data_IF_596466953767
#
_entry.id   IF_596466953767
#
_cell.length_a   1.000
_cell.length_b   1.000
_cell.length_c   1.000
_cell.angle_alpha   90.00
_cell.angle_beta   90.00
_cell.angle_gamma   90.00
#
_symmetry.space_group_name_H-M   'P 1'
#
loop_
_entity.id
_entity.type
_entity.pdbx_description
1 polymer ?
#
# COMPACT_ATOMS: atom_id res chain seq x y z
N UNK A 1 -28.13 48.89 41.83
CA UNK A 1 -28.81 47.18 42.04
C UNK A 1 -27.57 46.52 40.88
N UNK A 2 -26.94 46.19 41.29
CA UNK A 2 -25.26 45.46 40.65
C UNK A 2 -25.12 44.02 41.62
N UNK A 3 -24.89 43.11 40.67
CA UNK A 3 -24.04 42.08 40.90
C UNK A 3 -25.20 40.61 41.69
N UNK A 4 -25.20 39.33 41.18
CA UNK A 4 -24.38 38.90 40.36
C UNK A 4 -25.29 38.17 39.13
N UNK A 5 -24.73 38.58 37.98
CA UNK A 5 -24.78 37.31 37.06
C UNK A 5 -23.22 36.95 37.36
N UNK A 6 -23.16 35.72 38.43
CA UNK A 6 -22.31 35.12 37.75
C UNK A 6 -22.34 33.70 36.46
N UNK A 7 -21.98 34.58 35.42
CA UNK A 7 -21.49 33.21 34.78
C UNK A 7 -21.38 32.33 34.62
N UNK A 8 -22.21 30.94 34.55
CA UNK A 8 -21.62 29.42 35.06
C UNK A 8 -20.19 29.17 33.84
N UNK A 9 -19.41 29.83 34.42
CA UNK A 9 -17.86 29.48 33.49
C UNK A 9 -17.68 27.95 33.95
N UNK A 10 -18.26 27.27 33.04
CA UNK A 10 -17.30 26.18 32.88
C UNK A 10 -16.44 25.59 32.42
N UNK A 11 -15.57 25.79 32.38
CA UNK A 11 -13.82 25.53 31.70
C UNK A 11 -13.54 24.11 32.03
N UNK A 12 -13.20 23.43 30.84
CA UNK A 12 -12.51 21.94 30.95
C UNK A 12 -10.63 22.41 31.27
N UNK A 13 -10.48 23.47 31.03
CA UNK A 13 -9.01 23.72 31.19
C UNK A 13 -8.92 24.31 32.91
N UNK A 14 -9.76 25.18 33.54
CA UNK A 14 -9.74 25.62 34.49
C UNK A 14 -11.31 25.06 35.48
N UNK A 15 -11.50 23.76 35.73
CA UNK A 15 -12.54 23.82 36.38
C UNK A 15 -12.87 24.43 38.07
N UNK A 16 -13.96 24.80 38.08
CA UNK A 16 -13.97 25.55 39.41
C UNK A 16 -14.67 24.86 40.18
N UNK A 17 -15.67 24.03 40.16
CA UNK A 17 -16.41 23.25 40.53
C UNK A 17 -15.88 21.97 41.26
N UNK A 18 -16.73 20.85 41.92
CA UNK A 18 -15.62 19.59 42.57
C UNK A 18 -16.34 19.09 41.30
N UNK A 19 -17.61 19.03 40.59
CA UNK A 19 -17.97 18.31 39.63
C UNK A 19 -17.48 18.51 38.76
N UNK A 20 -16.53 19.87 37.97
CA UNK A 20 -15.86 19.91 36.92
C UNK A 20 -14.94 19.23 37.06
N UNK A 21 -14.16 19.44 38.34
CA UNK A 21 -12.30 18.76 38.51
C UNK A 21 -12.64 17.31 38.34
N UNK A 22 -14.05 16.76 38.59
CA UNK A 22 -14.12 14.92 38.52
C UNK A 22 -14.32 14.69 37.12
N UNK A 23 -15.19 15.68 36.35
CA UNK A 23 -15.36 15.30 34.90
C UNK A 23 -14.27 14.99 33.93
N UNK A 24 -13.29 16.39 34.57
CA UNK A 24 -12.15 16.43 33.46
C UNK A 24 -11.22 15.05 33.43
N UNK A 25 -10.99 15.09 34.99
CA UNK A 25 -9.89 13.84 35.37
C UNK A 25 -10.79 12.48 34.76
N UNK A 26 -12.07 12.39 35.07
CA UNK A 26 -12.36 11.06 34.11
C UNK A 26 -12.22 11.08 32.83
N UNK A 27 -12.48 12.44 32.05
CA UNK A 27 -12.21 12.21 30.23
C UNK A 27 -10.96 12.06 30.32
N UNK A 28 -9.81 13.13 30.69
CA UNK A 28 -8.37 12.79 30.60
C UNK A 28 -8.19 10.87 30.80
N UNK A 29 -8.55 10.59 32.07
CA UNK A 29 -8.05 8.86 31.94
C UNK A 29 -8.61 8.15 30.62
N UNK A 30 -9.82 8.28 30.26
CA UNK A 30 -10.65 7.58 29.41
C UNK A 30 -10.02 7.64 28.17
N UNK A 31 -9.55 9.48 27.82
CA UNK A 31 -8.75 9.67 26.20
C UNK A 31 -7.70 8.85 26.89
N UNK A 32 -6.80 8.69 27.60
CA UNK A 32 -5.43 8.23 27.96
C UNK A 32 -5.55 6.85 27.27
N UNK A 33 -6.36 6.06 27.66
CA UNK A 33 -6.77 4.32 27.75
C UNK A 33 -6.92 4.54 26.31
N UNK A 34 -7.43 5.20 25.38
CA UNK A 34 -8.27 5.12 24.28
C UNK A 34 -6.72 5.79 23.13
N UNK A 35 -6.11 6.81 23.89
CA UNK A 35 -5.12 7.11 23.20
C UNK A 35 -3.92 5.95 23.17
N UNK A 36 -3.33 5.30 24.62
CA UNK A 36 -2.90 3.51 24.71
C UNK A 36 -3.41 2.96 23.89
N UNK A 37 -4.23 2.46 23.58
CA UNK A 37 -4.64 1.42 22.67
C UNK A 37 -4.69 1.59 21.48
N UNK A 38 -4.89 3.33 20.76
CA UNK A 38 -4.29 2.80 19.00
C UNK A 38 -3.13 2.75 18.92
N UNK A 39 -2.23 4.29 19.52
CA UNK A 39 -0.96 4.40 19.23
C UNK A 39 -0.43 2.91 19.92
N UNK A 40 -0.51 2.29 21.06
CA UNK A 40 0.39 1.65 21.98
C UNK A 40 0.18 0.10 20.56
N UNK A 41 -0.86 0.08 19.94
CA UNK A 41 -0.92 -0.93 19.24
C UNK A 41 -0.17 -0.97 18.00
N UNK A 42 -0.07 0.40 17.45
CA UNK A 42 0.92 0.65 16.19
C UNK A 42 2.29 0.60 16.44
N UNK A 43 2.48 1.08 17.56
CA UNK A 43 4.25 1.18 18.06
C UNK A 43 4.45 -0.59 17.93
N UNK A 44 3.39 -1.06 19.05
CA UNK A 44 3.79 -2.77 18.96
C UNK A 44 3.61 -3.26 17.87
N UNK A 45 2.98 -3.03 16.82
CA UNK A 45 3.26 -3.67 15.71
C UNK A 45 4.57 -3.47 14.73
N UNK A 46 5.38 -2.05 14.94
CA UNK A 46 6.17 -1.11 14.40
C UNK A 46 7.24 -2.42 15.28
N UNK A 47 7.24 -2.54 16.27
CA UNK A 47 8.72 -3.11 17.33
C UNK A 47 8.48 -4.55 16.70
N UNK A 48 7.25 -5.38 16.81
CA UNK A 48 7.58 -6.45 16.78
C UNK A 48 7.36 -6.91 15.49
N UNK A 49 7.44 -5.97 14.17
CA UNK A 49 7.53 -6.00 12.83
C UNK A 49 8.65 -6.87 12.22
N UNK A 50 9.26 -8.18 11.63
CA UNK A 50 10.38 -8.10 10.67
C UNK A 50 10.04 -8.53 9.16
N UNK A 51 11.05 -7.88 8.75
CA UNK A 51 11.09 -8.25 7.28
C UNK A 51 11.14 -9.20 6.56
N UNK A 52 9.75 -9.29 5.50
CA UNK A 52 9.83 -11.20 4.94
C UNK A 52 9.85 -10.97 3.75
N UNK A 53 10.49 -11.33 3.08
CA UNK A 53 10.51 -11.22 1.65
C UNK A 53 8.97 -11.99 1.48
N UNK A 54 8.05 -11.35 -0.15
CA UNK A 54 7.42 -11.82 -0.55
C UNK A 54 7.81 -13.16 -1.53
N UNK A 55 7.07 -13.69 -2.18
CA UNK A 55 7.11 -15.31 -2.86
C UNK A 55 8.20 -14.42 -4.45
N UNK A 56 7.69 -13.11 -4.91
CA UNK A 56 7.98 -12.73 -5.86
C UNK A 56 9.35 -11.66 -5.55
N UNK A 57 9.75 -11.84 -4.26
CA UNK A 57 11.46 -11.23 -3.94
C UNK A 57 12.44 -12.26 -4.31
N UNK A 58 11.63 -13.28 -3.81
CA UNK A 58 12.81 -14.50 -4.12
C UNK A 58 13.22 -15.02 -5.67
N UNK A 59 11.69 -14.85 -5.82
CA UNK A 59 11.66 -15.31 -7.70
C UNK A 59 12.50 -14.39 -8.22
N UNK A 60 12.79 -13.09 -7.90
CA UNK A 60 13.47 -11.75 -8.34
C UNK A 60 14.86 -12.33 -7.99
N UNK A 61 15.29 -12.20 -6.71
CA UNK A 61 16.49 -12.38 -6.31
C UNK A 61 17.37 -13.58 -7.13
N UNK A 62 16.58 -14.76 -7.22
CA UNK A 62 17.33 -16.16 -8.11
C UNK A 62 17.33 -15.38 -9.20
N UNK A 63 16.19 -15.12 -9.53
CA UNK A 63 16.45 -14.54 -11.39
C UNK A 63 17.56 -13.96 -11.60
N UNK A 64 17.59 -12.20 -10.91
CA UNK A 64 18.96 -11.71 -11.26
C UNK A 64 20.19 -11.43 -10.63
N UNK A 65 20.33 -13.08 -9.98
CA UNK A 65 21.44 -13.81 -9.93
C UNK A 65 22.34 -14.19 -11.37
N UNK A 66 21.48 -14.69 -11.64
CA UNK A 66 21.69 -15.25 -13.29
C UNK A 66 21.76 -13.90 -14.59
N UNK A 67 20.79 -13.24 -13.93
CA UNK A 67 20.81 -11.97 -15.29
C UNK A 67 22.55 -10.86 -15.15
N UNK A 68 22.67 -10.71 -13.92
CA UNK A 68 23.66 -9.52 -13.44
C UNK A 68 24.78 -10.25 -13.78
N UNK A 69 24.80 -11.95 -13.45
CA UNK A 69 26.19 -12.25 -14.34
C UNK A 69 26.31 -12.49 -15.48
N UNK A 70 25.50 -12.24 -16.52
CA UNK A 70 25.27 -12.37 -17.99
C UNK A 70 24.66 -14.00 -18.18
N UNK A 71 24.26 -14.87 -17.28
CA UNK A 71 24.35 -16.02 -17.85
C UNK A 71 22.57 -16.90 -17.62
N UNK A 72 21.75 -15.48 -17.96
CA UNK A 72 20.35 -15.68 -17.89
C UNK A 72 19.67 -16.07 -19.09
N UNK A 73 18.49 -17.42 -18.71
CA UNK A 73 17.64 -18.25 -19.55
C UNK A 73 16.54 -16.98 -19.89
N UNK A 74 15.74 -17.64 -20.83
CA UNK A 74 14.42 -17.37 -20.82
C UNK A 74 13.30 -17.34 -19.42
N UNK A 75 13.43 -18.13 -18.92
CA UNK A 75 12.71 -18.61 -17.61
C UNK A 75 12.89 -17.33 -16.66
N UNK A 76 14.57 -16.66 -16.76
CA UNK A 76 14.66 -15.96 -15.00
C UNK A 76 14.02 -14.15 -16.09
N UNK A 77 14.37 -14.16 -17.40
CA UNK A 77 13.97 -12.76 -18.43
C UNK A 77 12.20 -12.94 -17.80
N UNK A 78 11.29 -14.04 -17.64
CA UNK A 78 10.00 -14.57 -17.29
C UNK A 78 9.71 -14.03 -16.08
N UNK A 79 10.80 -14.72 -15.22
CA UNK A 79 10.53 -14.13 -13.56
C UNK A 79 10.51 -12.44 -13.23
N UNK A 80 12.21 -12.38 -13.78
CA UNK A 80 11.58 -11.17 -13.56
C UNK A 80 10.58 -9.97 -14.24
N UNK A 81 10.33 -10.07 -14.83
CA UNK A 81 9.28 -9.49 -15.82
C UNK A 81 8.23 -9.35 -15.22
N UNK A 82 7.80 -10.89 -14.74
CA UNK A 82 6.51 -10.83 -13.59
C UNK A 82 6.37 -10.52 -12.40
N UNK A 83 7.92 -10.20 -11.41
CA UNK A 83 8.16 -9.45 -10.70
C UNK A 83 7.99 -7.94 -10.67
N UNK A 84 8.62 -7.19 -11.73
CA UNK A 84 8.78 -6.14 -12.25
C UNK A 84 6.83 -5.76 -12.35
N UNK A 85 6.01 -6.57 -12.97
CA UNK A 85 4.66 -6.40 -13.07
C UNK A 85 4.02 -6.53 -12.06
N UNK A 86 4.03 -7.18 -10.63
CA UNK A 86 3.88 -7.19 -9.16
C UNK A 86 4.42 -6.20 -8.34
N UNK A 87 5.50 -5.31 -8.85
CA UNK A 87 5.66 -3.81 -8.10
C UNK A 87 4.81 -2.73 -8.83
N UNK A 88 5.34 -3.32 -10.32
CA UNK A 88 4.47 -1.98 -10.99
C UNK A 88 2.81 -1.89 -11.00
N UNK A 89 1.84 -2.76 -10.52
CA UNK A 89 0.71 -3.08 -10.28
C UNK A 89 0.51 -2.07 -8.77
N UNK A 90 1.43 -1.80 -7.81
CA UNK A 90 1.30 -0.98 -6.54
C UNK A 90 0.89 0.51 -6.75
N UNK A 91 -0.05 0.57 -5.82
CA UNK A 91 -0.56 2.40 -6.30
C UNK A 91 0.46 3.23 -5.87
N UNK A 92 1.12 2.33 -4.43
CA UNK A 92 2.08 3.42 -3.92
C UNK A 92 3.63 3.44 -4.30
N UNK A 93 3.84 3.01 -5.65
CA UNK A 93 5.11 3.23 -6.46
C UNK A 93 5.55 4.98 -6.57
N UNK A 94 6.70 5.06 -5.68
CA UNK A 94 7.04 6.11 -6.28
C UNK A 94 7.87 6.85 -7.65
N UNK A 95 7.24 7.92 -8.45
CA UNK A 95 7.81 8.01 -9.36
C UNK A 95 9.32 7.70 -9.90
N UNK A 96 10.10 8.15 -8.91
CA UNK A 96 11.47 7.96 -9.05
C UNK A 96 11.65 6.21 -9.11
N UNK A 97 10.82 5.60 -8.86
CA UNK A 97 11.19 4.14 -9.09
C UNK A 97 10.42 3.28 -10.03
N UNK A 98 9.88 4.22 -10.50
CA UNK A 98 8.87 3.65 -11.95
C UNK A 98 9.78 3.67 -12.77
N UNK A 99 10.14 4.31 -14.01
CA UNK A 99 11.33 4.37 -14.76
C UNK A 99 12.50 3.22 -14.63
N UNK A 100 12.92 2.81 -13.67
CA UNK A 100 13.60 1.47 -12.99
C UNK A 100 12.96 0.08 -14.00
N UNK A 101 11.66 -0.10 -12.86
CA UNK A 101 10.84 -0.96 -13.10
C UNK A 101 10.43 -0.83 -14.92
N UNK A 102 10.32 -0.02 -15.35
CA UNK A 102 9.89 -0.07 -16.68
C UNK A 102 10.81 -0.44 -17.77
N UNK A 103 12.08 0.33 -17.53
CA UNK A 103 12.91 0.06 -18.30
C UNK A 103 13.93 -1.83 -18.08
N UNK A 104 13.51 -2.17 -16.94
CA UNK A 104 14.02 -3.83 -16.70
C UNK A 104 13.07 -4.65 -16.58
N UNK A 105 11.92 -4.05 -17.11
CA UNK A 105 10.17 -4.88 -17.87
C UNK A 105 10.59 -4.61 -19.14
N UNK A 106 10.94 -3.75 -19.98
CA UNK A 106 11.14 -3.19 -20.90
C UNK A 106 11.78 -4.02 -21.90
N UNK A 107 13.38 -4.13 -21.32
CA UNK A 107 15.15 -5.32 -21.68
C UNK A 107 14.61 -6.73 -21.75
N UNK A 108 13.52 -6.78 -20.52
CA UNK A 108 12.84 -8.53 -20.68
C UNK A 108 11.94 -9.06 -21.77
N UNK A 109 10.83 -7.99 -21.70
CA UNK A 109 9.72 -8.52 -23.04
C UNK A 109 10.93 -8.29 -24.38
N UNK A 110 11.67 -7.62 -24.76
CA UNK A 110 12.93 -7.20 -25.86
C UNK A 110 13.50 -8.40 -26.07
N UNK A 111 14.24 -9.11 -25.23
CA UNK A 111 14.69 -10.16 -25.29
C UNK A 111 14.12 -11.72 -25.15
N UNK A 112 13.29 -11.85 -24.48
CA UNK A 112 11.97 -12.58 -24.52
C UNK A 112 11.30 -12.86 -26.06
N UNK A 113 11.16 -11.39 -27.03
CA UNK A 113 10.78 -11.88 -28.14
C UNK A 113 11.99 -12.42 -28.99
N UNK A 114 11.14 -13.06 -30.47
CA UNK A 114 11.80 -13.73 -31.27
C UNK A 114 12.67 -12.58 -32.00
N UNK A 115 13.93 -12.62 -32.50
CA UNK A 115 14.74 -11.03 -32.89
C UNK A 115 13.88 -10.80 -34.06
N UNK A 116 13.40 -11.38 -35.05
CA UNK A 116 12.51 -11.36 -36.43
C UNK A 116 11.52 -10.39 -36.10
N UNK A 117 10.78 -10.48 -35.00
CA UNK A 117 9.91 -9.63 -34.56
C UNK A 117 10.01 -8.31 -33.62
N UNK A 118 11.23 -8.18 -33.17
CA UNK A 118 11.64 -7.22 -32.00
C UNK A 118 11.74 -5.27 -32.28
N UNK A 119 12.02 -5.66 -34.10
CA UNK A 119 11.43 -3.88 -34.29
C UNK A 119 10.45 -3.89 -34.97
N UNK A 120 8.77 -5.03 -35.00
CA UNK A 120 7.76 -4.82 -35.28
C UNK A 120 7.28 -4.29 -33.68
N UNK A 121 7.41 -5.21 -33.02
CA UNK A 121 7.50 -4.81 -31.22
C UNK A 121 7.30 -3.30 -30.88
N UNK A 122 8.96 -2.71 -31.03
CA UNK A 122 9.06 -1.49 -31.21
C UNK A 122 8.02 -0.51 -31.37
N UNK A 123 7.86 -0.51 -33.10
CA UNK A 123 7.27 0.02 -33.62
C UNK A 123 5.86 0.45 -32.92
N UNK A 124 5.37 -1.25 -32.53
CA UNK A 124 3.58 -0.98 -31.74
C UNK A 124 3.84 -0.42 -30.61
N UNK A 125 5.10 -0.69 -29.82
CA UNK A 125 5.23 0.11 -28.70
C UNK A 125 5.30 1.89 -28.64
N UNK A 126 5.81 2.34 -30.13
CA UNK A 126 6.31 3.55 -30.02
C UNK A 126 4.07 4.14 -30.72
N UNK A 127 3.84 3.58 -31.19
CA UNK A 127 2.70 3.79 -31.85
C UNK A 127 1.75 3.97 -30.64
N UNK A 128 1.14 2.86 -29.76
CA UNK A 128 0.91 2.94 -28.52
C UNK A 128 0.69 4.19 -27.51
N UNK A 129 2.22 4.27 -27.78
CA UNK A 129 2.58 5.91 -26.55
C UNK A 129 1.94 7.27 -27.56
N UNK A 130 2.29 6.87 -28.48
CA UNK A 130 2.03 8.15 -29.59
C UNK A 130 0.03 8.59 -29.44
N UNK A 131 -0.44 7.19 -29.66
CA UNK A 131 -2.20 7.17 -28.75
C UNK A 131 -2.49 7.43 -28.19
N UNK A 132 -1.50 6.41 -26.88
CA UNK A 132 -2.24 7.36 -25.31
C UNK A 132 -1.50 8.71 -25.20
N UNK A 133 -0.85 9.47 -25.79
CA UNK A 133 -0.82 11.23 -25.21
C UNK A 133 -1.59 11.60 -26.14
N UNK A 134 -1.90 11.47 -27.27
CA UNK A 134 -2.90 11.94 -27.99
C UNK A 134 -4.69 11.95 -27.35
N UNK A 135 -4.78 11.01 -26.53
CA UNK A 135 -6.47 10.75 -26.35
C UNK A 135 -6.69 11.78 -25.04
N UNK A 136 -8.13 11.88 -25.38
CA UNK A 136 -8.65 13.11 -24.49
C UNK A 136 -9.80 11.95 -23.31
N UNK A 137 -9.87 10.33 -23.62
CA UNK A 137 -10.55 9.79 -23.00
C UNK A 137 -10.26 8.42 -22.84
N UNK A 138 -10.27 7.85 -21.82
CA UNK A 138 -9.68 6.58 -21.94
C UNK A 138 -10.43 5.21 -22.53
N UNK A 139 -11.95 5.66 -23.15
CA UNK A 139 -12.84 5.06 -24.01
C UNK A 139 -12.49 5.22 -25.08
N UNK A 140 -11.34 6.03 -26.00
CA UNK A 140 -11.10 5.72 -27.03
C UNK A 140 -10.95 4.58 -27.78
N UNK A 141 -11.48 4.06 -28.59
CA UNK A 141 -11.22 3.03 -29.75
C UNK A 141 -10.23 2.25 -29.77
N UNK A 142 -9.14 2.72 -30.76
CA UNK A 142 -8.11 3.21 -31.27
C UNK A 142 -7.23 2.74 -29.81
N UNK A 143 -7.02 3.57 -28.92
CA UNK A 143 -6.10 3.38 -27.85
C UNK A 143 -6.93 2.30 -26.97
N UNK A 144 -8.38 2.12 -26.63
CA UNK A 144 -8.42 -0.01 -26.08
C UNK A 144 -7.93 -0.87 -27.00
N UNK A 145 -8.11 -0.21 -28.63
CA UNK A 145 -7.51 -1.86 -29.21
C UNK A 145 -5.94 -2.06 -29.34
N UNK A 146 -5.33 -0.87 -29.09
CA UNK A 146 -4.02 -0.68 -29.09
C UNK A 146 -3.39 -1.48 -27.77
N UNK A 147 -3.74 -1.19 -26.89
CA UNK A 147 -3.42 -1.78 -25.00
C UNK A 147 -3.82 -3.19 -25.10
N UNK A 148 -5.29 -3.34 -26.00
CA UNK A 148 -5.56 -4.98 -25.99
C UNK A 148 -4.31 -5.83 -26.46
N UNK A 149 -4.09 -5.30 -28.02
CA UNK A 149 -3.33 -5.67 -28.70
C UNK A 149 -1.58 -6.02 -27.74
N UNK A 150 -1.34 -5.21 -27.75
CA UNK A 150 0.06 -5.33 -26.95
C UNK A 150 0.16 -6.46 -25.57
N UNK A 151 -0.97 -6.29 -24.91
CA UNK A 151 -1.76 -7.16 -23.91
C UNK A 151 -1.45 -8.73 -24.07
N UNK A 152 -2.41 -8.99 -25.78
CA UNK A 152 -2.18 -10.12 -25.67
C UNK A 152 -1.21 -10.60 -26.35
N UNK A 153 -0.49 -9.52 -27.25
CA UNK A 153 1.18 -10.21 -28.04
C UNK A 153 2.19 -10.49 -27.02
N UNK A 154 2.11 -9.88 -25.68
CA UNK A 154 3.44 -9.96 -24.60
C UNK A 154 3.18 -10.45 -23.51
N UNK A 155 1.96 -11.09 -22.97
CA UNK A 155 1.42 -11.93 -21.85
C UNK A 155 1.66 -13.41 -22.41
N UNK A 156 1.77 -13.87 -23.72
CA UNK A 156 2.23 -15.44 -23.87
C UNK A 156 4.28 -15.39 -23.52
N UNK A 157 4.42 -14.53 -24.07
CA UNK A 157 6.20 -14.09 -23.58
C UNK A 157 6.52 -14.47 -22.31
N UNK A 158 5.36 -13.78 -21.30
CA UNK A 158 6.09 -13.86 -20.26
C UNK A 158 5.42 -14.70 -19.45
N UNK A 159 4.99 -15.96 -19.70
CA UNK A 159 3.87 -16.82 -19.18
C UNK A 159 2.78 -16.47 -18.44
N UNK A 160 2.05 -15.34 -18.82
CA UNK A 160 1.07 -14.60 -17.97
C UNK A 160 -0.09 -15.25 -18.49
N UNK A 161 -1.46 -16.06 -17.55
CA UNK A 161 -2.89 -16.14 -18.30
C UNK A 161 -3.15 -15.38 -18.46
N UNK A 162 -4.53 -15.23 -18.88
CA UNK A 162 -4.78 -14.37 -20.19
C UNK A 162 -6.31 -13.72 -19.20
N UNK A 163 -6.49 -14.37 -17.92
CA UNK A 163 -7.00 -13.65 -16.75
C UNK A 163 -6.18 -13.46 -15.50
N UNK A 164 -4.64 -13.18 -15.40
CA UNK A 164 -4.04 -12.19 -15.08
C UNK A 164 -4.48 -10.92 -15.17
N UNK A 165 -4.24 -10.32 -13.86
CA UNK A 165 -4.65 -8.98 -13.92
C UNK A 165 -3.71 -7.99 -14.12
N UNK A 166 -2.27 -8.76 -13.91
CA UNK A 166 -0.95 -7.86 -14.74
C UNK A 166 -1.08 -7.94 -16.16
N UNK A 167 -2.15 -8.52 -16.76
CA UNK A 167 -1.79 -8.61 -18.37
C UNK A 167 -2.26 -6.68 -18.57
N UNK A 168 -3.06 -6.35 -17.69
CA UNK A 168 -3.29 -5.16 -17.93
C UNK A 168 -2.98 -3.92 -17.19
N UNK A 169 -1.41 -4.04 -17.16
CA UNK A 169 -0.21 -3.23 -16.46
C UNK A 169 0.48 -3.27 -17.83
N UNK A 170 1.20 -4.28 -18.95
CA UNK A 170 2.07 -4.49 -19.67
C UNK A 170 1.66 -3.49 -20.30
N UNK A 171 1.05 -2.78 -21.34
CA UNK A 171 0.95 -1.72 -21.89
C UNK A 171 1.14 -0.05 -21.46
N UNK A 172 1.15 0.38 -20.18
CA UNK A 172 1.66 1.02 -19.32
C UNK A 172 3.21 0.80 -18.77
N UNK A 173 3.81 -0.52 -18.41
CA UNK A 173 5.09 -0.37 -18.52
C UNK A 173 6.12 -0.54 -19.64
N UNK A 174 5.93 -0.41 -20.59
CA UNK A 174 6.85 -0.82 -22.09
C UNK A 174 7.00 0.63 -22.39
N UNK A 175 8.47 0.92 -22.78
CA UNK A 175 9.62 1.87 -22.73
C UNK A 175 10.28 1.08 -24.11
N UNK A 176 9.86 2.43 -25.22
CA UNK A 176 10.67 1.94 -26.58
C UNK A 176 12.25 2.26 -26.65
N UNK A 177 12.38 3.03 -25.34
CA UNK A 177 13.90 3.32 -24.96
C UNK A 177 14.57 2.86 -24.39
N UNK A 178 15.50 1.79 -24.89
CA UNK A 178 16.53 1.17 -23.82
C UNK A 178 16.04 -0.19 -23.67
N UNK A 179 15.19 -0.51 -24.28
CA UNK A 179 15.09 -2.43 -24.91
C UNK A 179 16.06 -2.98 -25.23
N UNK A 180 17.04 -2.36 -25.92
CA UNK A 180 18.09 -3.39 -26.39
C UNK A 180 19.03 -3.64 -25.11
N UNK A 181 19.45 -2.57 -24.20
CA UNK A 181 20.29 -2.66 -23.05
C UNK A 181 19.85 -2.19 -21.99
N UNK A 182 19.66 -2.46 -20.95
CA UNK A 182 19.05 -2.21 -19.53
C UNK A 182 20.25 -0.89 -18.97
N UNK A 183 19.46 -0.13 -18.96
CA UNK A 183 20.85 1.30 -18.45
C UNK A 183 21.11 1.11 -17.55
N UNK A 184 22.56 1.05 -16.88
CA UNK A 184 23.35 1.00 -15.95
C UNK A 184 22.99 1.56 -14.67
N UNK A 185 22.20 2.56 -14.44
CA UNK A 185 21.13 3.47 -13.51
C UNK A 185 20.30 2.30 -12.95
N UNK A 186 19.86 2.01 -14.03
CA UNK A 186 18.65 0.74 -13.84
C UNK A 186 19.25 -0.36 -13.24
N UNK A 187 20.28 -0.97 -13.59
CA UNK A 187 21.12 -2.11 -13.32
C UNK A 187 21.46 -2.21 -11.89
N UNK A 188 22.04 -0.79 -11.21
CA UNK A 188 22.57 -0.84 -10.36
C UNK A 188 21.26 -0.39 -8.93
N UNK A 189 19.93 -0.18 -9.31
CA UNK A 189 18.86 0.08 -9.04
C UNK A 189 17.75 -0.83 -8.44
N UNK A 190 17.65 -1.60 -9.36
CA UNK A 190 16.87 -2.52 -9.46
C UNK A 190 16.49 -3.67 -8.34
N UNK A 191 17.47 -3.95 -7.42
CA UNK A 191 17.99 -4.75 -6.53
C UNK A 191 16.87 -3.56 -4.95
N UNK A 192 17.59 -2.68 -4.95
CA UNK A 192 16.80 -1.89 -4.23
C UNK A 192 16.11 -1.49 -3.92
N UNK A 193 14.86 -0.81 -5.33
CA UNK A 193 13.66 -0.98 -5.72
C UNK A 193 13.01 -2.08 -5.41
N UNK A 194 13.22 -3.28 -6.02
CA UNK A 194 12.85 -4.42 -5.70
C UNK A 194 12.55 -4.86 -3.67
N UNK A 195 13.34 -5.13 -3.47
CA UNK A 195 13.41 -5.05 -1.88
C UNK A 195 12.94 -3.71 -0.72
N UNK A 196 12.31 -2.69 -1.61
CA UNK A 196 11.58 -1.65 -0.86
C UNK A 196 10.28 -2.09 -1.22
N UNK A 197 9.46 -2.73 -2.32
CA UNK A 197 8.42 -2.96 -2.61
C UNK A 197 8.19 -4.67 -2.18
N UNK A 198 9.03 -5.39 -2.33
CA UNK A 198 8.67 -6.91 -1.98
C UNK A 198 8.91 -7.32 -0.51
N UNK A 199 9.75 -7.07 0.21
CA UNK A 199 10.08 -7.16 1.15
C UNK A 199 8.92 -5.95 2.41
N UNK A 200 8.33 -6.46 2.94
CA UNK A 200 7.64 -6.42 4.07
C UNK A 200 7.78 -6.58 5.74
N UNK A 201 7.37 -5.69 6.77
CA UNK A 201 7.14 -5.70 7.77
C UNK A 201 6.08 -6.73 8.29
N UNK A 202 6.24 -7.65 8.87
CA UNK A 202 5.08 -8.78 8.87
C UNK A 202 5.12 -9.36 10.85
N UNK A 203 4.21 -9.91 11.26
CA UNK A 203 5.20 -10.35 12.62
C UNK A 203 3.86 -11.28 13.26
N UNK A 204 3.77 -11.77 14.34
CA UNK A 204 3.12 -12.86 14.33
C UNK A 204 0.70 -12.13 14.98
N UNK A 205 0.82 -10.39 14.78
CA UNK A 205 0.03 -9.93 14.75
C UNK A 205 -1.05 -9.33 13.54
N UNK A 206 0.24 -9.44 12.82
CA UNK A 206 -0.36 -9.29 10.92
C UNK A 206 -0.50 -11.06 10.41
N UNK A 207 -0.22 -11.85 11.14
CA UNK A 207 -0.36 -12.93 10.24
C UNK A 207 -1.15 -14.22 10.76
N UNK A 208 -1.59 -13.66 12.62
CA UNK A 208 -2.81 -14.19 12.99
C UNK A 208 -4.29 -13.87 12.29
N UNK A 209 -5.13 -14.94 11.77
CA UNK A 209 -5.92 -14.71 11.24
C UNK A 209 -7.27 -14.98 12.62
N UNK A 210 -8.35 -13.84 13.27
CA UNK A 210 -9.46 -13.99 13.84
C UNK A 210 -10.73 -13.41 12.95
N UNK A 211 -11.61 -14.72 12.69
CA UNK A 211 -12.87 -14.47 12.34
C UNK A 211 -12.68 -14.49 10.69
N UNK A 212 -11.54 -15.42 10.38
CA UNK A 212 -11.25 -15.29 9.00
C UNK A 212 -10.47 -14.19 8.12
N UNK A 213 -10.27 -12.88 8.97
CA UNK A 213 -8.88 -11.66 8.30
C UNK A 213 -7.93 -12.02 10.03
N UNK A 214 -7.20 -10.81 8.76
CA UNK A 214 -5.55 -10.62 9.78
C UNK A 214 -6.43 -9.70 10.90
N UNK A 215 -5.47 -10.32 11.96
CA UNK A 215 -6.02 -10.11 13.57
C UNK A 215 -5.59 -8.38 13.60
N UNK A 216 -4.71 -7.64 13.26
CA UNK A 216 -4.31 -6.14 13.19
C UNK A 216 -6.00 -5.83 12.42
N UNK A 217 -6.58 -5.96 11.72
CA UNK A 217 -7.81 -5.39 10.95
C UNK A 217 -9.01 -5.40 12.22
N UNK A 218 -8.98 -6.50 12.23
CA UNK A 218 -9.92 -6.71 13.58
C UNK A 218 -10.07 -5.47 14.96
N UNK A 219 -8.51 -5.73 15.44
CA UNK A 219 -7.94 -4.64 16.55
C UNK A 219 -8.34 -3.34 16.04
N UNK A 220 -8.23 -3.14 14.69
CA UNK A 220 -7.95 -1.53 14.58
C UNK A 220 -9.84 -0.70 13.91
N UNK A 221 -10.17 -1.96 13.10
CA UNK A 221 -11.56 -1.44 12.49
C UNK A 221 -12.61 -1.84 14.06
N UNK A 222 -12.84 -3.35 15.00
CA UNK A 222 -13.64 -3.37 15.52
C UNK A 222 -13.13 -3.28 17.07
N UNK A 223 -12.13 -3.76 17.56
CA UNK A 223 -12.08 -3.86 18.76
C UNK A 223 -12.37 -2.72 19.47
N UNK A 224 -10.85 -1.74 18.54
CA UNK A 224 -11.11 -0.61 19.33
C UNK A 224 -12.65 0.47 19.07
N UNK A 225 -13.16 0.14 18.28
CA UNK A 225 -15.02 0.92 18.25
C UNK A 225 -15.46 0.43 19.45
N UNK A 226 -15.38 -0.97 19.37
CA UNK A 226 -16.39 -2.06 20.76
C UNK A 226 -15.63 -0.96 22.32
N UNK A 227 -14.28 -0.84 22.54
CA UNK A 227 -13.82 -0.48 23.74
C UNK A 227 -14.10 1.50 23.70
N UNK A 228 -14.28 2.01 22.08
CA UNK A 228 -14.81 3.20 22.71
C UNK A 228 -15.75 3.64 23.13
N UNK A 229 -16.98 2.54 22.47
CA UNK A 229 -18.13 2.42 23.26
C UNK A 229 -18.40 2.31 24.44
N UNK A 230 -17.39 1.51 24.50
CA UNK A 230 -17.38 1.09 26.49
C UNK A 230 -16.67 2.18 27.50
N UNK A 231 -15.68 2.77 27.02
CA UNK A 231 -15.63 4.03 27.75
C UNK A 231 -16.62 4.93 27.55
N UNK A 232 -17.86 5.50 27.01
CA UNK A 232 -18.40 6.17 26.76
C UNK A 232 -19.78 5.70 27.41
N UNK A 233 -19.71 4.27 27.68
CA UNK A 233 -20.39 3.60 28.82
C UNK A 233 -20.59 3.98 30.00
N UNK A 234 -19.28 3.66 30.53
CA UNK A 234 -18.31 3.68 31.61
C UNK A 234 -18.78 5.16 32.01
N UNK A 235 -17.84 6.05 31.33
CA UNK A 235 -18.23 7.50 31.69
C UNK A 235 -19.70 7.63 32.26
N UNK A 236 -20.57 7.59 31.23
CA UNK A 236 -22.16 7.42 31.73
C UNK A 236 -22.57 7.14 33.01
N UNK A 237 -22.17 5.93 33.04
CA UNK A 237 -22.35 5.21 34.43
C UNK A 237 -21.60 5.90 35.84
N UNK A 238 -20.34 6.19 35.96
CA UNK A 238 -19.75 6.63 36.54
C UNK A 238 -20.13 8.16 37.07
N UNK A 239 -20.10 8.77 35.91
CA UNK A 239 -20.55 10.63 36.53
C UNK A 239 -22.27 10.65 36.74
N UNK A 240 -22.94 9.10 36.61
CA UNK A 240 -24.43 9.07 37.19
C UNK A 240 -24.06 8.70 38.63
N UNK A 241 -23.52 7.99 38.94
CA UNK A 241 -22.85 7.27 40.54
C UNK A 241 -22.28 8.49 41.23
N UNK A 242 -21.79 9.37 40.44
CA UNK A 242 -20.98 10.64 41.02
C UNK A 242 -21.84 11.39 41.49
N UNK A 243 -23.04 12.01 40.58
CA UNK A 243 -23.77 12.92 40.45
C UNK A 243 -24.96 12.70 41.64
N UNK A 244 -25.47 11.20 41.63
CA UNK A 244 -26.13 10.82 42.78
C UNK A 244 -26.02 11.51 44.21
N UNK A 245 -24.54 11.15 44.37
CA UNK A 245 -23.25 11.13 45.85
C UNK A 245 -23.62 12.74 45.76
N UNK A 246 -23.32 13.59 44.94
CA UNK A 246 -23.65 15.25 45.02
C UNK A 246 -24.48 15.33 45.41
N UNK A 247 -25.90 14.58 45.60
CA UNK A 247 -27.16 15.27 45.33
C UNK A 247 -27.92 15.61 44.30
N UNK A 248 -27.33 15.38 43.14
CA UNK A 248 -27.61 15.98 41.72
C UNK A 248 -28.42 14.50 41.30
N UNK A 249 -29.73 14.86 41.57
CA UNK A 249 -30.56 13.38 40.89
C UNK A 249 -31.57 14.35 40.24
N UNK A 250 -31.66 13.90 39.00
CA UNK A 250 -33.18 14.34 37.65
C UNK A 250 -34.13 13.61 38.75
#
# INVERSE_FOLDING_TARGET
MENSSEGYHISFFKPTTERARYNRNMVIWLVSIWFIAIFGFQILLKVIGKPVPQAEYLSFENAWSNIDGGNHTGADLQELAASCLSVLGKITLAPEDKPVLDDAFSWCVYHLSPEGTRQDLLNEIVNYRQTSAGISTIEDPEYIRSKSFLSVKISPLLGISEYDVRRNIIPFALEAEGMGEMKPETKGNLPAVMEKYLVHNQSVLTDIKFLGFPFHYFYTAVFLLILFVGLCWLYCVRIDARNKKLGFSD
#
